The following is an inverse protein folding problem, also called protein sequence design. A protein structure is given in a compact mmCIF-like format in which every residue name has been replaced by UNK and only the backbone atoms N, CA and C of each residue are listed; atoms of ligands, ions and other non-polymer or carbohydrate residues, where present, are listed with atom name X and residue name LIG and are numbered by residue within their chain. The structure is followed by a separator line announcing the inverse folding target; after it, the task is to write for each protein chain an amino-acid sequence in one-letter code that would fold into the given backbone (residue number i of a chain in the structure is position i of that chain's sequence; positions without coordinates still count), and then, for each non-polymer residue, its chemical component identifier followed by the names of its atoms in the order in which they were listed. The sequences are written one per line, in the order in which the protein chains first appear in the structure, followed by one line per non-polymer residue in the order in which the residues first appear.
data_IF_743848207834
#
_entry.id   IF_743848207834
#
_cell.length_a   1.000
_cell.length_b   1.000
_cell.length_c   1.000
_cell.angle_alpha   90.00
_cell.angle_beta   90.00
_cell.angle_gamma   90.00
#
_symmetry.space_group_name_H-M   'P 1'
#
loop_
_entity.id
_entity.type
_entity.pdbx_description
1 polymer ?
#
# COMPACT_ATOMS: atom_id res chain seq x y z
N UNK A 1 -5.54 37.93 -16.29
CA UNK A 1 -5.56 38.28 -14.92
C UNK A 1 -5.74 36.57 -14.37
N UNK A 2 -6.71 35.74 -14.74
CA UNK A 2 -6.98 34.46 -14.07
C UNK A 2 -5.93 32.88 -14.47
N UNK A 3 -5.64 33.30 -15.76
CA UNK A 3 -4.73 32.63 -16.54
C UNK A 3 -2.96 32.75 -15.57
N UNK A 4 -2.53 33.87 -15.40
CA UNK A 4 -1.05 34.01 -14.48
C UNK A 4 -1.19 33.08 -13.46
N UNK A 5 -2.47 32.98 -12.52
CA UNK A 5 -2.14 32.05 -11.20
C UNK A 5 -1.83 30.71 -11.35
N UNK A 6 -2.63 30.20 -12.32
CA UNK A 6 -2.33 29.03 -13.24
C UNK A 6 -1.42 28.11 -13.17
N UNK A 7 -0.45 29.51 -13.68
CA UNK A 7 0.66 28.89 -14.10
C UNK A 7 2.10 28.74 -13.10
N UNK A 8 1.75 29.90 -11.85
CA UNK A 8 2.65 29.86 -11.43
C UNK A 8 2.23 28.07 -10.23
N UNK A 9 0.85 28.09 -10.26
CA UNK A 9 0.50 26.66 -9.82
C UNK A 9 0.98 25.75 -9.78
N UNK A 10 1.02 25.45 -11.20
CA UNK A 10 1.19 24.50 -11.83
C UNK A 10 2.99 24.31 -12.00
N UNK A 11 3.85 25.74 -12.07
CA UNK A 11 5.19 25.26 -11.91
C UNK A 11 5.64 24.69 -10.13
N UNK A 12 4.83 25.42 -9.26
CA UNK A 12 5.04 25.19 -8.30
C UNK A 12 5.21 23.49 -8.00
N UNK A 13 4.30 22.97 -8.07
CA UNK A 13 3.49 21.40 -8.42
C UNK A 13 4.75 20.29 -9.11
N UNK A 14 4.97 20.92 -10.03
CA UNK A 14 6.29 20.55 -11.18
C UNK A 14 7.54 20.11 -10.29
N UNK A 15 8.00 21.38 -9.58
CA UNK A 15 9.13 21.28 -8.84
C UNK A 15 8.92 20.44 -7.52
N UNK A 16 7.90 20.40 -6.59
CA UNK A 16 7.43 19.91 -5.80
C UNK A 16 8.00 18.37 -5.91
N UNK A 17 7.38 18.12 -6.87
CA UNK A 17 7.34 16.27 -7.63
C UNK A 17 8.28 15.77 -7.65
N UNK A 18 9.37 16.82 -8.43
CA UNK A 18 10.71 16.36 -8.51
C UNK A 18 11.55 16.00 -7.39
N UNK A 19 11.90 16.98 -6.64
CA UNK A 19 12.31 16.88 -5.59
C UNK A 19 11.58 15.40 -4.56
N UNK A 20 10.50 14.91 -4.68
CA UNK A 20 10.13 13.94 -3.99
C UNK A 20 10.02 12.40 -4.30
N UNK A 21 10.76 12.53 -5.63
CA UNK A 21 11.52 10.95 -6.08
C UNK A 21 12.40 10.59 -5.64
N UNK A 22 13.54 11.42 -5.44
CA UNK A 22 14.89 10.74 -5.52
C UNK A 22 15.44 10.53 -4.58
N UNK A 23 15.16 10.67 -3.20
CA UNK A 23 15.32 9.95 -1.81
C UNK A 23 14.70 8.92 -1.58
N UNK A 24 15.94 7.85 -1.29
CA UNK A 24 15.82 6.28 -0.81
C UNK A 24 16.11 6.00 0.55
N UNK A 25 15.00 6.60 1.32
CA UNK A 25 14.94 6.45 3.06
C UNK A 25 13.51 6.46 3.24
N UNK A 26 13.19 5.74 4.19
CA UNK A 26 11.66 5.33 4.56
C UNK A 26 10.68 6.18 4.66
N UNK A 27 9.56 5.62 3.62
CA UNK A 27 8.63 6.62 2.85
C UNK A 27 8.07 7.74 3.63
N UNK A 28 7.78 7.80 5.18
CA UNK A 28 7.49 8.52 5.68
C UNK A 28 8.26 10.01 5.98
N UNK A 29 9.82 9.67 6.60
CA UNK A 29 10.63 10.17 6.85
C UNK A 29 11.40 11.27 5.38
N UNK A 30 11.29 10.37 4.09
CA UNK A 30 11.38 11.17 2.70
C UNK A 30 10.55 11.92 2.21
N UNK A 31 9.48 11.91 2.34
CA UNK A 31 7.92 12.73 2.50
C UNK A 31 8.32 13.92 3.15
N UNK A 32 9.24 13.82 4.85
CA UNK A 32 8.61 14.88 5.87
C UNK A 32 10.05 15.67 5.15
N UNK A 33 11.08 14.89 5.05
CA UNK A 33 12.27 16.32 4.80
C UNK A 33 12.02 17.16 3.43
N UNK A 34 11.66 16.01 2.19
CA UNK A 34 11.02 16.57 1.08
C UNK A 34 10.19 17.87 1.06
N UNK A 35 9.02 17.73 1.81
CA UNK A 35 8.36 19.04 2.16
C UNK A 35 8.86 20.39 2.96
N UNK A 36 9.98 19.91 4.11
CA UNK A 36 10.62 20.68 4.46
C UNK A 36 11.64 21.45 3.60
N UNK A 37 12.17 20.99 2.65
CA UNK A 37 12.91 21.66 1.68
C UNK A 37 12.64 22.13 1.06
N UNK A 38 11.50 21.46 0.14
CA UNK A 38 10.73 22.23 -1.08
C UNK A 38 10.19 23.75 -0.75
N UNK A 39 9.26 23.66 0.82
CA UNK A 39 8.93 24.54 1.39
C UNK A 39 10.01 26.28 1.88
N UNK A 40 11.37 25.87 2.04
CA UNK A 40 12.20 26.34 1.87
C UNK A 40 12.65 26.98 0.87
N UNK A 41 12.96 26.50 -0.22
CA UNK A 41 12.55 26.30 -1.48
C UNK A 41 11.38 27.61 -2.44
N UNK A 42 10.26 26.88 -1.56
CA UNK A 42 8.64 28.15 -2.07
C UNK A 42 9.05 29.43 -1.35
N UNK A 43 9.69 29.62 -0.16
CA UNK A 43 9.66 31.12 0.60
C UNK A 43 8.62 31.09 1.50
N UNK A 44 7.80 30.27 2.06
CA UNK A 44 6.99 29.96 2.96
C UNK A 44 7.64 30.64 4.15
N UNK A 45 7.10 30.95 5.33
CA UNK A 45 7.59 31.16 6.55
C UNK A 45 7.21 29.71 7.47
N UNK A 46 8.80 29.45 7.92
CA UNK A 46 9.09 27.97 9.01
C UNK A 46 7.55 27.07 9.35
N UNK A 47 7.15 28.19 10.20
CA UNK A 47 6.01 28.15 10.98
C UNK A 47 5.11 27.44 10.36
N UNK A 48 4.49 28.62 9.28
CA UNK A 48 3.38 28.16 8.57
C UNK A 48 3.16 26.51 8.05
N UNK A 49 4.56 26.44 7.32
CA UNK A 49 4.77 24.99 6.34
C UNK A 49 4.87 23.93 7.28
N UNK A 50 5.43 24.40 9.00
CA UNK A 50 5.40 23.17 9.74
C UNK A 50 3.94 22.88 10.37
N UNK A 51 3.00 24.17 10.47
CA UNK A 51 1.42 23.74 11.03
C UNK A 51 0.53 23.26 9.62
N UNK A 52 0.54 23.75 8.43
CA UNK A 52 0.19 23.08 7.51
C UNK A 52 0.44 21.27 7.51
N UNK A 53 1.42 21.43 7.42
CA UNK A 53 2.30 19.58 7.66
C UNK A 53 1.56 18.92 8.65
N UNK A 54 1.48 19.41 9.53
CA UNK A 54 1.17 19.02 10.82
C UNK A 54 0.06 18.58 11.28
N UNK A 55 -1.11 19.59 10.64
CA UNK A 55 -2.30 19.63 10.37
C UNK A 55 -3.14 18.65 9.23
N UNK A 56 -2.22 18.65 8.03
CA UNK A 56 -2.56 17.86 6.85
C UNK A 56 -2.36 16.41 7.71
N UNK A 57 -1.07 16.16 8.16
CA UNK A 57 -0.54 14.58 8.52
C UNK A 57 -1.58 14.26 9.62
N UNK A 58 -1.44 15.21 10.32
CA UNK A 58 -2.53 15.00 11.71
C UNK A 58 -3.97 14.57 11.56
N UNK A 59 -4.57 15.36 10.56
CA UNK A 59 -6.06 15.43 10.07
C UNK A 59 -5.91 13.68 9.52
N UNK A 60 -5.44 13.25 8.40
CA UNK A 60 -5.10 11.86 7.75
C UNK A 60 -4.84 10.83 8.60
N UNK A 61 -3.55 11.10 9.56
CA UNK A 61 -3.82 9.73 10.54
C UNK A 61 -4.63 9.93 11.81
N UNK A 62 -5.46 10.72 12.02
CA UNK A 62 -6.30 10.49 12.80
C UNK A 62 -7.53 9.68 12.00
N UNK A 63 -8.02 10.26 11.23
CA UNK A 63 -8.90 9.61 10.09
C UNK A 63 -8.33 7.59 10.02
N UNK A 64 -6.75 7.85 9.63
CA UNK A 64 -6.62 6.32 9.10
C UNK A 64 -6.23 5.53 10.58
N UNK A 65 -6.23 6.36 11.61
CA UNK A 65 -5.96 5.53 12.97
C UNK A 65 -6.95 4.80 13.29
N UNK A 66 -8.54 5.78 13.23
CA UNK A 66 -9.87 5.08 14.00
C UNK A 66 -9.92 4.19 12.98
N UNK A 67 -10.06 3.67 11.69
CA UNK A 67 -10.06 2.69 10.81
C UNK A 67 -9.06 1.67 10.50
N UNK A 68 -7.59 2.15 11.10
CA UNK A 68 -6.83 0.97 11.28
C UNK A 68 -7.25 -0.02 12.73
N UNK A 69 -7.26 0.78 13.84
CA UNK A 69 -7.56 0.52 15.42
C UNK A 69 -9.03 -0.72 15.27
N UNK A 70 -10.06 -0.23 14.65
CA UNK A 70 -11.20 -0.45 14.34
C UNK A 70 -10.68 -1.91 13.56
N UNK A 71 -10.31 -2.02 12.57
CA UNK A 71 -9.85 -3.08 11.51
C UNK A 71 -9.26 -4.43 12.16
N UNK A 72 -8.36 -3.61 13.41
CA UNK A 72 -7.58 -4.48 14.31
C UNK A 72 -8.56 -4.99 15.08
N UNK A 73 -9.58 -4.50 15.72
CA UNK A 73 -10.42 -5.28 16.78
C UNK A 73 -11.44 -6.23 15.67
N UNK A 74 -11.86 -5.63 14.68
CA UNK A 74 -12.51 -6.64 13.76
C UNK A 74 -11.61 -8.53 13.21
N UNK A 75 -10.45 -7.82 13.18
CA UNK A 75 -9.47 -8.89 12.83
C UNK A 75 -9.04 -9.69 13.76
N UNK A 76 -9.12 -9.27 14.79
CA UNK A 76 -9.23 -10.12 16.84
C UNK A 76 -10.52 -10.87 16.54
N UNK A 77 -11.46 -10.20 16.60
CA UNK A 77 -13.01 -11.06 16.89
C UNK A 77 -13.06 -12.19 15.36
N UNK A 78 -12.62 -11.75 14.18
CA UNK A 78 -12.56 -12.98 13.58
C UNK A 78 -11.97 -14.01 13.63
N UNK A 79 -10.69 -13.49 14.39
CA UNK A 79 -9.79 -14.89 14.20
C UNK A 79 -10.31 -15.49 15.78
N UNK A 80 -11.38 -14.82 16.97
CA UNK A 80 -11.42 -15.28 18.25
C UNK A 80 -12.84 -16.00 17.56
N UNK A 81 -13.65 -15.95 16.85
CA UNK A 81 -15.06 -16.46 16.81
C UNK A 81 -14.82 -17.87 15.29
N UNK A 82 -13.73 -18.34 15.28
CA UNK A 82 -13.30 -19.52 14.55
C UNK A 82 -13.98 -18.81 13.22
N UNK A 83 -13.91 -17.95 12.66
CA UNK A 83 -14.40 -17.43 11.25
C UNK A 83 -12.92 -17.65 10.47
N UNK A 84 -11.56 -16.83 10.77
CA UNK A 84 -10.79 -16.85 10.01
C UNK A 84 -10.23 -18.31 9.48
N UNK A 85 -10.32 -19.34 10.60
CA UNK A 85 -9.72 -20.87 10.58
C UNK A 85 -10.96 -21.60 10.03
N UNK A 86 -12.05 -21.27 9.70
CA UNK A 86 -12.77 -21.49 8.57
C UNK A 86 -12.60 -21.23 7.32
N UNK A 87 -12.22 -19.61 7.05
CA UNK A 87 -12.09 -19.57 5.71
C UNK A 87 -10.91 -20.45 5.30
N UNK A 88 -9.44 -20.23 6.33
CA UNK A 88 -8.23 -21.01 5.81
C UNK A 88 -8.65 -22.52 5.80
N UNK A 89 -9.70 -23.36 6.33
CA UNK A 89 -9.83 -24.52 6.44
C UNK A 89 -10.52 -25.02 4.88
N UNK A 90 -11.26 -24.50 4.11
CA UNK A 90 -12.37 -24.13 3.18
C UNK A 90 -11.00 -23.94 1.88
N UNK A 91 -10.31 -23.27 1.81
CA UNK A 91 -9.61 -23.01 0.68
C UNK A 91 -8.26 -24.30 0.00
N UNK A 92 -7.75 -24.95 1.03
CA UNK A 92 -6.89 -25.85 0.70
C UNK A 92 -8.07 -27.07 -0.03
N UNK A 93 -9.24 -27.01 0.16
CA UNK A 93 -10.27 -28.12 -0.42
C UNK A 93 -9.86 -27.85 -2.16
N UNK A 94 -10.37 -26.70 -2.00
CA UNK A 94 -10.37 -25.83 -4.20
C UNK A 94 -9.33 -26.65 -4.50
N UNK A 95 -8.22 -26.13 -3.82
CA UNK A 95 -6.66 -26.07 -4.75
C UNK A 95 -6.47 -27.95 -4.89
N UNK A 96 -6.52 -29.04 -3.78
CA UNK A 96 -5.87 -30.09 -3.58
C UNK A 96 -7.25 -30.92 -4.50
N UNK A 97 -8.67 -30.49 -4.70
CA UNK A 97 -9.37 -31.41 -5.61
C UNK A 97 -8.89 -31.57 -7.07
N UNK A 98 -8.44 -30.25 -7.59
CA UNK A 98 -7.72 -30.00 -8.58
C UNK A 98 -6.13 -30.78 -9.19
N UNK A 99 -5.58 -30.69 -7.88
CA UNK A 99 -4.00 -31.31 -7.46
C UNK A 99 -3.95 -32.83 -7.27
N UNK A 100 -4.88 -33.34 -6.38
CA UNK A 100 -5.18 -35.03 -6.59
C UNK A 100 -5.56 -35.36 -8.24
N UNK A 101 -6.79 -34.61 -9.13
CA UNK A 101 -6.90 -35.26 -10.21
C UNK A 101 -5.54 -35.32 -11.12
N UNK A 102 -5.02 -34.19 -10.87
CA UNK A 102 -3.99 -33.72 -11.77
C UNK A 102 -2.55 -34.70 -11.66
N UNK A 103 -2.46 -34.71 -10.05
CA UNK A 103 -1.33 -35.85 -9.96
C UNK A 103 -1.44 -37.44 -9.84
N UNK A 104 -2.55 -37.77 -9.80
CA UNK A 104 -3.37 -39.14 -9.90
C UNK A 104 -3.32 -39.54 -11.48
N UNK A 105 -3.08 -38.41 -12.45
CA UNK A 105 -2.95 -38.29 -13.68
C UNK A 105 -1.32 -38.37 -14.06
N UNK A 106 -0.91 -37.79 -13.61
CA UNK A 106 0.55 -38.31 -14.26
C UNK A 106 1.69 -39.27 -13.93
N UNK A 107 0.89 -39.62 -12.68
CA UNK A 107 1.04 -41.38 -12.50
C UNK A 107 0.32 -42.26 -13.15
N UNK A 108 -0.44 -41.79 -13.81
CA UNK A 108 -1.14 -42.71 -15.04
C UNK A 108 -0.30 -42.72 -16.46
N UNK A 109 0.23 -41.29 -16.24
CA UNK A 109 0.81 -41.05 -17.84
C UNK A 109 2.39 -41.38 -17.69
N UNK A 110 2.99 -41.75 -16.92
CA UNK A 110 4.29 -41.96 -16.60
C UNK A 110 4.51 -43.87 -16.94
N UNK A 111 3.19 -44.46 -16.85
CA UNK A 111 3.32 -45.80 -17.14
C UNK A 111 2.98 -46.34 -18.89
N UNK A 112 2.24 -45.50 -19.15
CA UNK A 112 1.68 -45.10 -20.86
C UNK A 112 3.25 -44.92 -21.62
N UNK A 113 4.51 -44.14 -20.61
CA UNK A 113 5.75 -43.79 -21.91
C UNK A 113 6.55 -45.10 -21.69
N UNK A 114 6.34 -46.12 -21.21
CA UNK A 114 7.41 -47.01 -20.75
C UNK A 114 7.36 -48.13 -22.26
N UNK A 115 6.17 -47.71 -22.96
CA UNK A 115 5.38 -49.13 -23.97
C UNK A 115 5.82 -48.28 -25.61
N UNK A 116 6.20 -48.00 -25.63
CA UNK A 116 7.24 -47.00 -27.05
C UNK A 116 8.58 -47.61 -27.55
N UNK A 117 8.76 -48.49 -26.81
CA UNK A 117 10.45 -48.73 -27.27
C UNK A 117 10.27 -50.71 -27.26
#
# INVERSE_FOLDING_TARGET
MHVLNILWVVFGIGLMLVLNLKFKINSMVALLVAALSVGMLAGMDLMSLLHTMKAGFGNTLGELAIIVVFGAVIGKLMVDSGAAHQIAHTLPGASRSALCTAVGDYHRLDFRSGDVL
#
